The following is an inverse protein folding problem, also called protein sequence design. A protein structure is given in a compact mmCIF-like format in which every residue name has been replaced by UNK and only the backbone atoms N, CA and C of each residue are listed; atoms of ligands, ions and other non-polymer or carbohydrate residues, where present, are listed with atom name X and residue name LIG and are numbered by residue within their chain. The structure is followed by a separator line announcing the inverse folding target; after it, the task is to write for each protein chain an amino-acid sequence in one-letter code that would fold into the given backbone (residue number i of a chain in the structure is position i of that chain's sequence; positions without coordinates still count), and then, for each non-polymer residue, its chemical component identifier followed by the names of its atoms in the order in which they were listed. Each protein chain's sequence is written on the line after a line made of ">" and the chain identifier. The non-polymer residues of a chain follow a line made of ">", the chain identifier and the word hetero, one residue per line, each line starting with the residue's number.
data_IF_800960203264
#
_entry.id   IF_800960203264
#
_cell.length_a   1.000
_cell.length_b   1.000
_cell.length_c   1.000
_cell.angle_alpha   90.00
_cell.angle_beta   90.00
_cell.angle_gamma   90.00
#
_symmetry.space_group_name_H-M   'P 1'
#
loop_
_entity.id
_entity.type
_entity.pdbx_description
1 polymer ?
#
# COMPACT_ATOMS: atom_id res chain seq x y z
N UNK A 1 21.08 6.64 -17.80
CA UNK A 1 20.67 5.18 -17.23
C UNK A 1 19.12 4.85 -17.05
N UNK A 2 18.39 4.14 -17.59
CA UNK A 2 16.88 3.73 -17.04
C UNK A 2 17.19 3.15 -15.32
N UNK A 3 16.58 3.58 -14.95
CA UNK A 3 16.03 3.64 -13.11
C UNK A 3 16.52 2.10 -13.28
N UNK A 4 15.63 1.17 -13.92
CA UNK A 4 15.10 -0.30 -14.25
C UNK A 4 17.12 -1.27 -13.65
N UNK A 5 18.16 -0.88 -14.24
CA UNK A 5 19.62 -1.42 -14.09
C UNK A 5 20.22 -0.85 -13.08
N UNK A 6 19.55 0.36 -12.13
CA UNK A 6 20.72 0.73 -10.88
C UNK A 6 20.83 -0.21 -9.61
N UNK A 7 21.80 -0.96 -8.69
CA UNK A 7 21.96 -1.48 -7.93
C UNK A 7 20.98 -1.40 -6.67
N UNK A 8 20.61 -1.91 -5.91
CA UNK A 8 19.28 -1.59 -5.01
C UNK A 8 19.99 -0.67 -3.82
N UNK A 9 21.34 -0.62 -3.66
CA UNK A 9 21.87 0.18 -2.47
C UNK A 9 21.93 1.48 -3.35
N UNK A 10 22.29 1.49 -4.60
CA UNK A 10 22.38 3.02 -5.42
C UNK A 10 21.30 3.52 -5.18
N UNK A 11 20.14 2.87 -5.57
CA UNK A 11 18.91 3.26 -6.10
C UNK A 11 17.79 3.68 -4.48
N UNK A 12 18.29 3.01 -3.18
CA UNK A 12 18.44 3.35 -1.87
C UNK A 12 18.58 4.12 -1.49
N UNK A 13 20.24 5.07 -1.85
CA UNK A 13 20.91 6.00 -1.57
C UNK A 13 20.47 7.21 -2.56
N UNK A 14 19.98 7.12 -3.75
CA UNK A 14 19.11 7.96 -4.50
C UNK A 14 18.16 8.63 -3.93
N UNK A 15 17.46 7.31 -3.59
CA UNK A 15 15.55 7.93 -3.13
C UNK A 15 16.13 8.16 -1.62
N UNK A 16 16.96 8.11 -1.02
CA UNK A 16 16.90 9.16 0.38
C UNK A 16 17.13 10.65 -0.07
N UNK A 17 18.40 10.58 -0.74
CA UNK A 17 18.94 12.22 -1.43
C UNK A 17 17.38 12.58 -1.95
N UNK A 18 17.24 12.11 -2.57
CA UNK A 18 15.83 13.08 -3.47
C UNK A 18 14.67 13.31 -2.55
N UNK A 19 14.65 12.76 -1.97
CA UNK A 19 13.59 13.31 -0.86
C UNK A 19 13.61 13.71 0.65
N UNK A 20 14.97 13.87 0.68
CA UNK A 20 15.88 14.89 1.45
C UNK A 20 16.28 16.50 0.88
N UNK A 21 16.48 16.51 -0.23
CA UNK A 21 16.70 17.65 -1.41
C UNK A 21 15.41 18.64 -0.81
N UNK A 22 15.83 19.54 -0.23
CA UNK A 22 14.96 21.05 -0.38
C UNK A 22 14.17 21.50 -0.99
N UNK A 23 14.35 21.00 -2.26
CA UNK A 23 13.79 21.52 -3.56
C UNK A 23 12.70 20.80 -3.57
N UNK A 24 12.78 19.38 -3.76
CA UNK A 24 12.44 18.33 -3.85
C UNK A 24 11.02 18.48 -2.29
N UNK A 25 11.89 18.59 -1.05
CA UNK A 25 10.77 18.89 -0.05
C UNK A 25 9.77 20.54 -0.46
N UNK A 26 10.18 21.56 -0.91
CA UNK A 26 9.87 22.82 -1.22
C UNK A 26 9.05 22.49 -2.22
N UNK A 27 8.61 21.60 -3.28
CA UNK A 27 7.56 21.03 -3.89
C UNK A 27 6.94 20.22 -3.27
N UNK A 28 7.22 19.37 -2.61
CA UNK A 28 6.16 18.37 -2.04
C UNK A 28 4.85 19.03 -1.15
N UNK A 29 5.70 19.98 -0.43
CA UNK A 29 4.85 21.18 0.63
C UNK A 29 4.19 22.00 -0.11
N UNK A 30 4.45 22.62 -1.41
CA UNK A 30 3.35 23.24 -1.95
C UNK A 30 1.94 22.45 -2.51
N UNK A 31 2.42 20.90 -2.77
CA UNK A 31 1.26 20.13 -3.06
C UNK A 31 0.39 19.63 -1.56
N UNK A 32 0.51 20.63 -0.92
CA UNK A 32 0.00 19.59 0.47
C UNK A 32 0.67 18.54 1.11
N UNK A 33 1.63 18.07 0.75
CA UNK A 33 2.45 16.43 1.48
C UNK A 33 3.47 17.07 2.09
N UNK A 34 3.19 17.25 3.49
CA UNK A 34 3.89 17.49 4.66
C UNK A 34 4.90 16.69 5.07
N UNK A 35 6.10 17.00 4.42
CA UNK A 35 7.56 16.16 4.32
C UNK A 35 7.75 16.26 5.77
N UNK A 36 8.01 15.87 6.50
CA UNK A 36 9.22 15.96 7.67
C UNK A 36 10.10 16.58 7.26
N UNK A 37 11.21 17.52 8.34
CA UNK A 37 11.98 17.73 8.32
C UNK A 37 13.29 16.68 7.76
N UNK A 38 14.42 17.12 6.45
CA UNK A 38 14.99 16.01 6.36
C UNK A 38 15.60 15.26 7.38
N UNK A 39 16.24 15.75 8.33
CA UNK A 39 16.29 14.82 9.46
C UNK A 39 15.34 13.59 10.32
N UNK A 40 14.62 13.58 9.88
CA UNK A 40 13.32 12.95 9.92
C UNK A 40 12.76 11.78 8.77
N UNK A 41 13.16 12.23 8.28
CA UNK A 41 12.88 11.44 6.42
C UNK A 41 13.54 10.35 6.72
N UNK A 42 13.38 8.79 6.79
CA UNK A 42 14.04 7.93 6.33
C UNK A 42 13.23 6.88 4.98
N UNK A 43 13.35 7.16 4.01
CA UNK A 43 13.09 6.63 2.63
C UNK A 43 13.62 5.43 2.57
N UNK A 44 12.04 4.52 2.30
CA UNK A 44 12.76 3.38 1.74
C UNK A 44 12.82 2.66 0.78
N UNK A 45 13.28 1.62 -0.58
CA UNK A 45 13.06 1.18 -1.15
C UNK A 45 13.01 -0.11 -1.15
N UNK A 46 11.72 -0.64 -1.10
CA UNK A 46 11.34 -2.11 -0.91
C UNK A 46 10.75 -2.52 -2.63
N UNK A 47 10.95 -4.07 -2.64
CA UNK A 47 10.62 -4.72 -3.96
C UNK A 47 9.48 -4.90 -3.65
N UNK A 48 8.70 -4.70 -4.50
CA UNK A 48 7.35 -5.44 -4.66
C UNK A 48 7.03 -6.32 -5.53
N UNK A 49 6.57 -7.74 -5.31
CA UNK A 49 6.16 -8.76 -6.05
C UNK A 49 4.59 -8.41 -6.86
N UNK A 50 4.67 -9.00 -8.69
CA UNK A 50 3.22 -8.69 -8.93
C UNK A 50 2.55 -10.06 -9.38
N UNK A 51 2.91 -11.20 -8.36
CA UNK A 51 1.96 -12.37 -9.02
C UNK A 51 0.74 -12.42 -8.67
N UNK A 52 0.73 -11.87 -7.89
CA UNK A 52 -0.94 -11.60 -7.30
C UNK A 52 -1.93 -10.81 -8.34
N UNK A 53 -2.06 -10.51 -8.98
CA UNK A 53 -2.97 -10.41 -10.49
C UNK A 53 -4.49 -10.53 -10.04
N UNK A 54 -5.26 -11.83 -9.66
CA UNK A 54 -6.47 -11.69 -9.28
C UNK A 54 -7.05 -10.83 -7.93
N UNK A 55 -8.17 -10.71 -8.22
CA UNK A 55 -9.00 -10.39 -6.80
C UNK A 55 -9.11 -11.21 -5.99
N UNK A 56 -9.24 -12.60 -6.22
CA UNK A 56 -9.61 -13.77 -5.37
C UNK A 56 -8.25 -13.72 -3.94
N UNK A 57 -7.29 -13.06 -4.19
CA UNK A 57 -6.29 -12.52 -3.23
C UNK A 57 -7.08 -12.15 -2.00
N UNK A 58 -7.84 -11.49 -1.88
CA UNK A 58 -8.73 -11.07 -0.98
C UNK A 58 -9.90 -11.47 -0.55
N UNK A 59 -10.31 -12.65 -0.92
CA UNK A 59 -10.68 -13.59 -0.40
C UNK A 59 -10.58 -13.71 1.22
N UNK A 60 -9.32 -13.67 1.22
CA UNK A 60 -9.08 -13.83 3.01
C UNK A 60 -9.69 -12.82 4.05
N UNK A 61 -9.94 -11.40 3.13
CA UNK A 61 -11.17 -10.32 4.09
C UNK A 61 -11.60 -11.13 4.81
N UNK A 62 -12.91 -11.70 4.17
CA UNK A 62 -14.24 -12.41 4.58
C UNK A 62 -13.53 -13.80 5.29
N UNK A 63 -12.86 -14.78 4.88
CA UNK A 63 -12.22 -15.82 5.66
C UNK A 63 -11.45 -15.54 6.80
N UNK A 64 -10.95 -14.05 7.50
CA UNK A 64 -10.40 -14.11 8.48
C UNK A 64 -11.25 -12.83 9.28
N UNK A 65 -13.19 -12.68 8.86
CA UNK A 65 -13.47 -11.94 9.30
C UNK A 65 -13.44 -10.66 9.75
N UNK A 66 -12.36 -10.01 8.72
CA UNK A 66 -12.12 -8.59 8.37
C UNK A 66 -13.33 -8.05 7.76
N UNK A 67 -14.22 -8.46 7.08
CA UNK A 67 -15.41 -8.17 6.01
C UNK A 67 -16.45 -9.03 6.37
N UNK A 68 -17.63 -8.76 6.09
CA UNK A 68 -19.05 -9.69 6.58
C UNK A 68 -19.43 -10.46 5.39
N UNK A 69 -19.88 -11.11 5.00
CA UNK A 69 -20.39 -11.62 4.25
C UNK A 69 -21.09 -10.84 3.13
N UNK A 70 -21.69 -9.54 3.21
CA UNK A 70 -22.09 -8.55 2.25
C UNK A 70 -21.22 -7.55 2.19
N UNK A 71 -19.92 -7.84 1.96
CA UNK A 71 -18.81 -6.91 2.08
C UNK A 71 -18.85 -5.74 3.16
N UNK A 72 -19.47 -5.44 3.95
CA UNK A 72 -19.59 -4.40 4.99
C UNK A 72 -18.08 -4.90 6.09
N UNK A 73 -16.99 -3.95 5.84
CA UNK A 73 -15.62 -3.59 6.58
C UNK A 73 -16.33 -3.56 7.90
N UNK A 74 -15.53 -4.40 8.64
CA UNK A 74 -16.42 -4.17 10.36
C UNK A 74 -15.23 -3.53 10.64
N UNK A 75 -15.51 -2.89 11.70
CA UNK A 75 -15.32 -1.44 12.36
C UNK A 75 -14.17 -2.16 13.99
N UNK A 76 -13.48 -1.74 14.46
CA UNK A 76 -12.81 -1.05 15.91
C UNK A 76 -12.88 -0.23 16.50
N UNK A 77 -12.83 -0.25 17.76
CA UNK A 77 -12.63 0.89 18.83
C UNK A 77 -11.15 1.70 17.82
N UNK A 78 -10.96 3.03 17.74
CA UNK A 78 -10.18 3.62 16.96
C UNK A 78 -8.98 4.13 17.97
N UNK A 79 -8.16 3.90 17.68
CA UNK A 79 -6.12 3.78 17.97
C UNK A 79 -5.56 4.07 17.01
N UNK A 80 -4.58 5.34 17.66
CA UNK A 80 -3.49 5.82 17.07
C UNK A 80 -2.49 4.62 16.87
N UNK A 81 -2.16 4.58 15.49
CA UNK A 81 -0.95 3.62 15.59
C UNK A 81 0.00 4.53 14.03
N UNK A 82 1.35 4.92 14.63
CA UNK A 82 2.16 6.07 14.27
C UNK A 82 1.56 7.05 13.14
N UNK A 83 0.35 7.55 13.66
CA UNK A 83 -0.60 8.78 12.91
C UNK A 83 -1.15 8.49 12.40
N UNK A 84 -1.59 6.77 11.87
CA UNK A 84 -2.59 6.15 11.29
C UNK A 84 -3.66 5.67 12.41
N UNK A 85 -4.39 6.47 12.04
CA UNK A 85 -6.34 5.61 12.75
C UNK A 85 -6.77 4.27 12.51
N UNK A 86 -6.11 3.49 13.32
CA UNK A 86 -7.07 1.66 13.33
C UNK A 86 -8.61 2.05 13.17
N UNK A 87 -9.05 2.60 12.40
CA UNK A 87 -10.90 2.29 12.70
C UNK A 87 -11.02 0.70 12.31
N UNK A 88 -10.98 0.35 11.41
CA UNK A 88 -11.27 -1.02 11.26
C UNK A 88 -10.31 -2.15 10.90
N UNK A 89 -10.58 -3.42 11.41
CA UNK A 89 -10.56 -4.71 11.21
C UNK A 89 -9.37 -4.73 9.86
N UNK A 90 -9.87 -4.40 8.80
CA UNK A 90 -8.54 -4.55 7.91
C UNK A 90 -7.46 -3.92 8.11
N UNK A 91 -7.27 -2.34 8.55
CA UNK A 91 -6.37 -1.37 9.11
C UNK A 91 -5.00 -2.48 10.31
N UNK A 92 -6.20 -2.84 11.36
CA UNK A 92 -5.59 -3.82 12.12
C UNK A 92 -4.85 -4.80 11.75
N UNK A 93 -5.45 -6.15 10.71
CA UNK A 93 -4.64 -6.57 10.38
C UNK A 93 -3.43 -6.11 9.46
N UNK A 94 -3.34 -5.19 9.21
CA UNK A 94 -2.43 -4.37 8.02
C UNK A 94 -1.04 -4.16 9.07
N UNK A 95 -1.34 -3.29 10.17
CA UNK A 95 0.03 -2.21 10.91
C UNK A 95 -0.22 -3.46 12.52
N UNK A 96 -1.17 -3.63 12.84
CA UNK A 96 -0.77 -4.51 14.07
C UNK A 96 -0.42 -5.61 14.22
N UNK A 97 0.81 -5.49 14.15
CA UNK A 97 1.89 -6.68 14.41
C UNK A 97 1.63 -7.84 15.96
N UNK A 98 0.96 -7.22 16.93
CA UNK A 98 0.55 -7.78 17.79
C UNK A 98 -0.97 -8.63 17.77
N UNK A 99 -1.45 -8.41 16.62
CA UNK A 99 -3.07 -8.94 16.55
C UNK A 99 -2.85 -10.04 15.68
N UNK A 100 -3.83 -10.82 16.24
CA UNK A 100 -3.73 -12.46 15.67
C UNK A 100 -4.65 -12.04 13.76
N UNK A 101 -5.02 -11.27 13.92
CA UNK A 101 -5.58 -10.64 12.69
C UNK A 101 -4.37 -10.27 11.44
N UNK A 102 -3.16 -9.91 12.30
CA UNK A 102 -2.17 -9.30 10.77
C UNK A 102 -1.24 -10.45 10.89
N UNK A 103 -1.71 -12.33 10.76
CA UNK A 103 -1.17 -13.25 9.95
C UNK A 103 -2.24 -13.41 9.11
N UNK A 104 -3.43 -12.79 8.77
CA UNK A 104 -4.29 -12.76 7.96
C UNK A 104 -3.91 -12.64 6.51
N UNK A 105 -2.77 -12.00 6.21
CA UNK A 105 -1.81 -11.72 5.11
C UNK A 105 -0.20 -12.22 5.41
N UNK A 106 0.04 -13.15 4.96
CA UNK A 106 1.63 -13.80 5.04
C UNK A 106 2.77 -12.44 4.87
N UNK A 107 4.09 -12.41 5.34
CA UNK A 107 4.73 -11.47 4.57
C UNK A 107 5.08 -11.65 2.91
N UNK A 108 4.59 -12.41 2.29
CA UNK A 108 5.00 -12.32 1.13
C UNK A 108 3.62 -11.77 0.37
N UNK A 109 2.52 -11.87 1.00
CA UNK A 109 1.55 -11.15 0.56
C UNK A 109 1.43 -9.91 0.61
N UNK A 110 2.26 -9.31 1.56
CA UNK A 110 2.64 -7.89 2.05
C UNK A 110 3.11 -7.02 1.24
N UNK A 111 4.37 -8.30 0.66
CA UNK A 111 4.94 -7.44 -0.45
C UNK A 111 4.74 -7.47 -1.59
N UNK A 112 3.39 -8.17 -2.02
CA UNK A 112 2.43 -7.83 -3.29
C UNK A 112 2.18 -6.57 -3.42
N UNK A 113 2.25 -6.08 -4.83
CA UNK A 113 1.84 -5.09 -5.10
C UNK A 113 0.67 -4.39 -4.78
N UNK A 114 -0.62 -5.87 -5.66
CA UNK A 114 -1.76 -5.66 -5.46
C UNK A 114 -2.42 -5.37 -4.22
N UNK A 115 -1.82 -5.97 -3.01
CA UNK A 115 -2.02 -5.74 -1.43
C UNK A 115 -1.80 -4.38 -1.07
N UNK A 116 -0.54 -3.83 -1.63
CA UNK A 116 -0.04 -2.10 -1.27
C UNK A 116 -1.11 -1.11 -1.85
N UNK A 117 -1.51 -1.38 -3.26
CA UNK A 117 -2.27 -0.74 -3.75
C UNK A 117 -3.36 -0.44 -2.59
N UNK A 118 -4.19 -1.56 -2.36
CA UNK A 118 -5.60 -2.10 -1.14
C UNK A 118 -5.30 -1.30 -0.09
N UNK A 119 -4.07 -1.24 0.23
CA UNK A 119 -4.27 -0.98 1.81
C UNK A 119 -3.87 0.83 2.06
N UNK A 120 -2.82 1.38 0.67
CA UNK A 120 -3.49 2.37 0.75
C UNK A 120 -4.66 3.09 0.50
N UNK A 121 -5.42 2.55 -0.31
CA UNK A 121 -6.67 3.24 -0.64
C UNK A 121 -7.52 3.02 0.88
N UNK A 122 -7.41 1.86 1.70
CA UNK A 122 -7.68 1.79 2.29
C UNK A 122 -7.78 2.74 3.61
N UNK A 123 -6.30 2.94 3.76
CA UNK A 123 -5.70 4.19 4.62
C UNK A 123 -6.15 5.40 3.93
N UNK A 124 -6.02 6.07 2.67
CA UNK A 124 -6.08 7.25 2.00
C UNK A 124 -5.13 8.18 2.67
N UNK A 125 -5.64 9.03 2.91
CA UNK A 125 -5.08 10.62 3.17
C UNK A 125 -5.55 11.13 3.70
N UNK A 126 -5.40 12.47 4.02
CA UNK A 126 -5.76 13.63 5.14
C UNK A 126 -7.19 14.45 4.45
N UNK A 127 -7.84 14.14 3.33
CA UNK A 127 -9.32 14.05 2.71
C UNK A 127 -9.98 12.97 2.38
N UNK A 128 -9.39 11.80 3.20
CA UNK A 128 -10.21 10.36 2.90
C UNK A 128 -11.60 10.26 2.96
N UNK A 129 -12.15 9.65 1.92
CA UNK A 129 -13.20 9.36 2.59
C UNK A 129 -13.47 7.93 2.69
N UNK A 130 -14.32 7.35 3.57
CA UNK A 130 -14.34 6.37 3.79
C UNK A 130 -15.60 5.57 3.07
N UNK A 131 -15.23 4.45 2.72
CA UNK A 131 -16.34 3.38 2.31
C UNK A 131 -16.25 2.28 3.12
N UNK A 132 -17.82 2.19 3.57
CA UNK A 132 -18.31 0.68 4.74
C UNK A 132 -18.10 -0.25 3.86
N UNK A 133 -18.14 -0.48 2.56
CA UNK A 133 -18.20 -1.68 1.61
C UNK A 133 -16.74 -2.14 1.42
N UNK A 134 -15.85 -3.26 0.93
CA UNK A 134 -14.69 -3.50 0.59
C UNK A 134 -15.10 -3.58 -0.86
N UNK A 135 -16.26 -3.91 -1.73
CA UNK A 135 -16.11 -3.80 -2.91
C UNK A 135 -15.91 -2.70 -3.87
N UNK A 136 -15.66 -1.63 -2.87
CA UNK A 136 -15.82 -0.66 -4.01
C UNK A 136 -14.31 -0.07 -3.65
N UNK A 137 -13.26 -0.59 -2.40
CA UNK A 137 -11.86 -0.84 -2.59
C UNK A 137 -11.50 -1.73 -3.86
N UNK A 138 -11.66 -2.90 -3.51
CA UNK A 138 -11.41 -3.52 -4.61
C UNK A 138 -11.53 -3.74 -6.20
N UNK A 139 -12.80 -2.72 -6.25
CA UNK A 139 -12.92 -2.15 -7.79
C UNK A 139 -12.12 -1.28 -8.56
N UNK A 140 -11.61 -0.21 -7.32
CA UNK A 140 -10.68 0.87 -7.88
C UNK A 140 -9.28 0.46 -7.79
N UNK A 141 -8.90 -0.76 -7.05
CA UNK A 141 -7.58 -1.34 -7.06
C UNK A 141 -7.32 -1.94 -7.85
N UNK A 142 -8.45 -2.71 -8.91
CA UNK A 142 -8.19 -3.21 -9.97
C UNK A 142 -8.10 -2.53 -11.12
N UNK A 143 -8.42 -1.53 -11.09
CA UNK A 143 -8.74 -0.15 -11.91
C UNK A 143 -7.01 0.04 -12.19
N UNK A 144 -6.45 0.68 -10.72
CA UNK A 144 -5.00 1.08 -10.78
C UNK A 144 -4.13 -0.32 -10.78
N UNK A 145 -4.44 -1.15 -10.51
CA UNK A 145 -3.36 -2.27 -11.26
C UNK A 145 -3.35 -2.57 -12.61
N UNK A 146 -4.73 -2.30 -13.28
CA UNK A 146 -4.65 -2.54 -14.75
C UNK A 146 -3.79 -1.40 -15.13
N UNK A 147 -3.97 -0.23 -14.93
CA UNK A 147 -3.37 1.16 -14.98
C UNK A 147 -2.16 1.03 -15.07
N UNK A 148 -1.46 0.81 -13.93
CA UNK A 148 -0.12 1.05 -13.67
C UNK A 148 1.07 -0.13 -13.99
N UNK A 149 0.24 -1.44 -14.45
CA UNK A 149 1.22 -2.57 -14.86
C UNK A 149 0.90 -2.78 -16.24
N UNK A 150 1.51 -2.77 -17.31
CA UNK A 150 1.77 -3.04 -18.74
C UNK A 150 1.76 -4.72 -18.41
N UNK A 151 0.89 -5.56 -19.38
CA UNK A 151 0.92 -6.50 -19.54
C UNK A 151 1.99 -7.51 -20.55
N UNK A 152 3.34 -7.49 -19.98
CA UNK A 152 4.05 -8.08 -21.01
C UNK A 152 3.92 -9.52 -21.66
N UNK A 153 3.23 -10.22 -22.32
CA UNK A 153 3.38 -11.12 -22.72
C UNK A 153 4.61 -11.40 -22.76
N UNK A 154 5.14 -12.27 -22.68
CA UNK A 154 6.22 -12.82 -22.89
C UNK A 154 5.97 -13.18 -24.48
N UNK A 155 7.11 -12.82 -25.38
CA UNK A 155 6.76 -13.13 -26.40
C UNK A 155 7.72 -14.78 -26.42
N UNK A 156 6.99 -15.63 -27.26
CA UNK A 156 7.03 -17.15 -27.29
C UNK A 156 7.58 -17.14 -28.44
N UNK A 157 9.02 -16.83 -28.31
CA UNK A 157 9.90 -17.12 -29.28
C UNK A 157 9.41 -17.98 -30.18
N UNK A 158 8.82 -18.23 -31.72
CA UNK A 158 8.60 -18.98 -32.82
C UNK A 158 10.43 -19.29 -32.95
#
# INVERSE_FOLDING_TARGET
>A
QPVQDMPAQELQRFVAEFFCARDVRGVLQSKGIYASKAEKLKPEVVELSTSALNMQFFDKLQQAGLVSHNGHIKGRIEEDFEGIPLVNKIREAAFDEGSELYDTFSESDRLEFLYRIFIHLNVGGASNQYEDHVERYLEVTKGLIRDMLSVRTADSGE
#
